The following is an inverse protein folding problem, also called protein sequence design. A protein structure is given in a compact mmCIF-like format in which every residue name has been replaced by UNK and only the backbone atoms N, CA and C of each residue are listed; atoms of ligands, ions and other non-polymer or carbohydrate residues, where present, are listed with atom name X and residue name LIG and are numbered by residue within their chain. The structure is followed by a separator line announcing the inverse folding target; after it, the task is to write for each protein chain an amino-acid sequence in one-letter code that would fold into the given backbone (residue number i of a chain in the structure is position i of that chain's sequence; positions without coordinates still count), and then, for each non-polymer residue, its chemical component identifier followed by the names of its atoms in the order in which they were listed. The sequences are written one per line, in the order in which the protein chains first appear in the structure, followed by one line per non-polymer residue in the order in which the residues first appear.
data_IF_476175798248
#
_entry.id   IF_476175798248
#
_cell.length_a   1.000
_cell.length_b   1.000
_cell.length_c   1.000
_cell.angle_alpha   90.00
_cell.angle_beta   90.00
_cell.angle_gamma   90.00
#
_symmetry.space_group_name_H-M   'P 1'
#
loop_
_entity.id
_entity.type
_entity.pdbx_description
1 polymer ?
#
# COMPACT_ATOMS: atom_id res chain seq x y z
N UNK A 1 -15.00 15.10 24.21
CA UNK A 1 -13.88 14.75 23.05
C UNK A 1 -14.86 13.44 22.40
N UNK A 2 -15.49 13.90 21.38
CA UNK A 2 -16.06 12.34 21.32
C UNK A 2 -14.87 11.07 20.83
N UNK A 3 -15.16 9.91 21.21
CA UNK A 3 -14.16 9.14 21.05
C UNK A 3 -14.30 8.59 19.61
N UNK A 4 -13.68 8.82 18.61
CA UNK A 4 -13.49 8.17 17.40
C UNK A 4 -13.28 6.95 17.44
N UNK A 5 -14.49 6.11 17.83
CA UNK A 5 -14.98 5.12 17.16
C UNK A 5 -14.29 3.99 15.78
N UNK A 6 -13.36 3.09 16.23
CA UNK A 6 -12.80 2.90 14.33
C UNK A 6 -13.73 2.22 13.62
N UNK A 7 -14.21 2.34 12.46
CA UNK A 7 -15.65 2.52 12.06
C UNK A 7 -15.62 1.01 11.72
N UNK A 8 -17.24 0.79 11.81
CA UNK A 8 -17.33 -0.59 11.97
C UNK A 8 -17.15 -1.33 10.37
N UNK A 9 -17.32 -2.46 10.38
CA UNK A 9 -16.97 -3.53 9.16
C UNK A 9 -18.58 -2.79 7.88
N UNK A 10 -19.60 -2.96 8.80
CA UNK A 10 -20.88 -2.28 7.82
C UNK A 10 -20.36 -0.94 7.62
N UNK A 11 -19.90 0.14 8.10
CA UNK A 11 -19.73 1.88 7.72
C UNK A 11 -18.85 1.48 6.50
N UNK A 12 -17.96 0.70 6.61
CA UNK A 12 -17.02 0.32 5.80
C UNK A 12 -18.20 -0.10 3.89
N UNK A 13 -18.81 -1.17 4.56
CA UNK A 13 -19.49 -2.06 3.31
C UNK A 13 -20.51 -1.61 2.61
N UNK A 14 -21.69 0.32 3.80
CA UNK A 14 -22.31 0.81 3.37
C UNK A 14 -22.06 1.41 1.82
N UNK A 15 -20.77 1.94 2.07
CA UNK A 15 -20.33 3.14 1.19
C UNK A 15 -20.28 2.67 0.32
N UNK A 16 -20.89 3.67 -1.11
CA UNK A 16 -20.55 4.06 -2.73
C UNK A 16 -19.64 3.92 -3.00
N UNK A 17 -19.23 3.08 -4.28
CA UNK A 17 -18.17 3.06 -5.00
C UNK A 17 -17.24 4.73 -4.98
N UNK A 18 -16.40 4.83 -4.32
CA UNK A 18 -16.41 6.51 -4.53
C UNK A 18 -15.30 6.55 -5.91
N UNK A 19 -15.26 7.50 -6.34
CA UNK A 19 -14.62 7.19 -7.72
C UNK A 19 -13.10 8.30 -7.22
N UNK A 20 -11.85 7.46 -7.33
CA UNK A 20 -10.71 7.41 -7.09
C UNK A 20 -10.16 8.34 -7.61
N UNK A 21 -9.26 9.22 -8.43
CA UNK A 21 -8.33 9.92 -9.22
C UNK A 21 -7.99 8.77 -9.74
N UNK A 22 -7.47 8.48 -11.02
CA UNK A 22 -7.34 7.62 -11.78
C UNK A 22 -7.77 5.82 -11.65
N UNK A 23 -8.59 5.71 -11.24
CA UNK A 23 -8.76 4.47 -10.63
C UNK A 23 -10.31 3.65 -10.43
N UNK A 24 -10.91 3.09 -11.19
CA UNK A 24 -12.28 3.14 -11.58
C UNK A 24 -12.28 1.64 -10.97
N UNK A 25 -13.73 1.39 -10.60
CA UNK A 25 -14.05 0.09 -10.43
C UNK A 25 -13.04 -0.36 -8.97
N UNK A 26 -12.73 0.68 -8.07
CA UNK A 26 -12.38 -0.23 -6.34
C UNK A 26 -13.38 0.16 -5.55
N UNK A 27 -13.55 -0.50 -4.54
CA UNK A 27 -14.71 0.04 -3.82
C UNK A 27 -13.81 0.58 -2.14
N UNK A 28 -12.66 -0.07 -1.84
CA UNK A 28 -11.44 0.64 -0.40
C UNK A 28 -10.34 0.54 -0.75
N UNK A 29 -9.42 1.64 -1.08
CA UNK A 29 -8.04 1.76 -1.18
C UNK A 29 -7.82 1.93 0.56
N UNK A 30 -6.71 1.12 0.72
CA UNK A 30 -5.92 1.01 2.00
C UNK A 30 -4.55 1.47 2.09
N UNK A 31 -3.79 2.68 2.65
CA UNK A 31 -2.51 3.11 2.49
C UNK A 31 -1.89 2.12 4.17
N UNK A 32 -0.84 1.60 3.49
CA UNK A 32 -0.22 0.90 4.25
C UNK A 32 1.33 1.50 4.35
N UNK A 33 1.41 2.29 5.53
CA UNK A 33 2.93 3.04 5.52
C UNK A 33 3.75 2.79 7.19
N UNK A 34 4.89 3.79 6.70
CA UNK A 34 5.59 3.68 8.05
C UNK A 34 6.39 4.84 8.29
N UNK A 35 6.76 5.46 8.86
CA UNK A 35 7.38 6.71 9.58
C UNK A 35 9.26 6.03 9.42
N UNK A 36 9.62 4.98 9.69
CA UNK A 36 10.86 4.20 9.60
C UNK A 36 10.77 2.96 8.51
N UNK A 37 12.34 2.94 7.61
CA UNK A 37 12.14 1.60 7.06
C UNK A 37 12.48 0.60 7.79
N UNK A 38 12.38 -0.50 7.44
CA UNK A 38 13.06 -1.63 8.07
C UNK A 38 12.10 -2.30 9.35
N UNK A 39 10.90 -1.65 9.56
CA UNK A 39 9.90 -2.24 10.52
C UNK A 39 8.93 -3.43 9.98
N UNK A 40 8.78 -3.93 8.55
CA UNK A 40 8.33 -5.12 8.14
C UNK A 40 6.81 -4.59 7.66
N UNK A 41 7.08 -3.72 7.14
CA UNK A 41 5.73 -2.59 6.49
C UNK A 41 5.36 -3.33 5.05
N UNK A 42 6.01 -3.81 4.58
CA UNK A 42 5.66 -4.52 3.30
C UNK A 42 4.91 -6.22 3.49
N UNK A 43 5.64 -6.39 4.19
CA UNK A 43 5.28 -8.22 5.34
C UNK A 43 3.99 -7.77 5.75
N UNK A 44 3.96 -6.45 6.30
CA UNK A 44 2.31 -6.48 6.45
C UNK A 44 1.69 -6.52 5.93
N UNK A 45 1.55 -5.50 4.78
CA UNK A 45 0.71 -5.33 3.38
C UNK A 45 0.35 -6.78 2.52
N UNK A 46 1.26 -7.24 2.51
CA UNK A 46 1.00 -8.66 1.92
C UNK A 46 0.66 -9.24 2.82
N UNK A 47 0.55 -9.40 4.21
CA UNK A 47 -0.53 -10.57 4.94
C UNK A 47 -1.88 -10.12 5.00
N UNK A 48 -1.76 -8.47 5.19
CA UNK A 48 -3.16 -8.05 5.17
C UNK A 48 -3.89 -8.18 4.23
N UNK A 49 -3.24 -8.03 2.36
CA UNK A 49 -4.12 -8.44 1.34
C UNK A 49 -4.52 -10.05 1.29
N UNK A 50 -3.88 -10.98 1.25
CA UNK A 50 -3.50 -12.34 1.44
C UNK A 50 -4.99 -12.85 2.44
N UNK A 51 -4.91 -11.92 3.67
CA UNK A 51 -6.14 -12.26 4.57
C UNK A 51 -7.51 -11.72 4.03
N UNK A 52 -7.61 -10.53 3.73
CA UNK A 52 -9.14 -9.98 2.89
C UNK A 52 -9.40 -11.30 2.07
N UNK A 53 -8.37 -11.86 0.94
CA UNK A 53 -8.72 -12.48 -0.41
C UNK A 53 -9.17 -13.66 0.31
N UNK A 54 -8.42 -14.19 1.36
CA UNK A 54 -8.44 -15.82 2.31
C UNK A 54 -10.43 -15.48 2.34
N UNK A 55 -10.54 -14.19 3.32
CA UNK A 55 -12.11 -13.46 3.26
C UNK A 55 -12.87 -13.46 2.55
N UNK A 56 -12.39 -13.73 0.81
CA UNK A 56 -13.25 -13.91 -0.08
C UNK A 56 -13.72 -12.51 -0.73
N UNK A 57 -12.88 -11.40 -0.47
CA UNK A 57 -12.63 -10.35 -1.47
C UNK A 57 -11.93 -10.23 -2.42
N UNK A 58 -11.99 -9.55 -3.54
CA UNK A 58 -11.32 -9.31 -4.79
C UNK A 58 -10.26 -8.26 -4.03
N UNK A 59 -8.95 -8.62 -4.01
CA UNK A 59 -8.22 -7.64 -3.55
C UNK A 59 -6.91 -7.40 -4.89
N UNK A 60 -6.47 -6.17 -4.61
CA UNK A 60 -5.00 -5.35 -5.52
C UNK A 60 -4.09 -5.47 -4.52
N UNK A 61 -2.82 -5.60 -4.63
CA UNK A 61 -1.55 -4.91 -3.73
C UNK A 61 -0.73 -3.90 -4.91
N UNK A 62 -0.58 -3.22 -4.58
CA UNK A 62 0.24 -1.66 -5.56
C UNK A 62 1.67 -1.69 -4.35
N UNK A 63 2.79 -2.29 -4.48
CA UNK A 63 4.20 -1.88 -4.18
C UNK A 63 4.37 -0.14 -4.74
N UNK A 64 4.82 0.68 -4.01
CA UNK A 64 5.03 2.09 -3.99
C UNK A 64 6.14 2.02 -3.87
N UNK A 65 6.86 1.67 -3.16
CA UNK A 65 8.43 1.48 -2.82
C UNK A 65 9.14 1.70 -3.86
N UNK A 66 9.45 2.31 -4.67
CA UNK A 66 10.06 2.52 -5.93
C UNK A 66 11.49 2.54 -5.92
N UNK A 67 12.20 2.81 -4.79
CA UNK A 67 13.95 2.87 -4.22
C UNK A 67 13.92 1.12 -3.75
N UNK A 68 13.04 0.73 -3.31
CA UNK A 68 13.45 -0.65 -2.62
C UNK A 68 12.39 -1.29 -2.38
N UNK A 69 11.79 -1.70 -3.50
CA UNK A 69 10.46 -2.98 -4.04
C UNK A 69 11.02 -3.94 -3.14
N UNK A 70 10.15 -4.73 -2.78
CA UNK A 70 10.69 -6.03 -2.01
C UNK A 70 9.09 -6.90 -2.33
N UNK A 71 8.17 -6.43 -2.44
CA UNK A 71 6.93 -7.35 -2.45
C UNK A 71 7.04 -8.57 -3.43
N UNK A 72 7.97 -8.26 -4.50
CA UNK A 72 7.99 -9.78 -5.17
C UNK A 72 8.65 -10.99 -4.26
N UNK A 73 9.78 -10.56 -3.78
CA UNK A 73 10.55 -10.87 -2.90
C UNK A 73 9.90 -11.68 -1.30
N UNK A 74 8.96 -11.16 -0.96
CA UNK A 74 7.93 -11.41 -0.01
C UNK A 74 6.78 -12.34 0.06
N UNK A 75 6.24 -11.98 -1.61
CA UNK A 75 5.06 -12.98 -2.13
C UNK A 75 6.05 -14.20 -2.68
N UNK A 76 6.80 -14.54 -3.01
CA UNK A 76 8.07 -15.50 -3.39
C UNK A 76 7.39 -15.64 -4.91
N UNK A 77 7.53 -14.17 -5.31
CA UNK A 77 7.04 -14.77 -7.09
C UNK A 77 8.04 -13.89 -7.75
N UNK A 78 8.31 -14.49 -8.92
CA UNK A 78 8.61 -14.07 -10.20
C UNK A 78 8.18 -14.31 -11.64
N UNK A 79 7.09 -13.11 -11.79
CA UNK A 79 6.63 -12.83 -13.13
C UNK A 79 6.10 -11.58 -13.45
N UNK A 80 6.56 -11.42 -14.95
CA UNK A 80 6.06 -9.89 -15.13
C UNK A 80 4.55 -9.67 -15.22
N UNK A 81 4.40 -8.27 -14.90
CA UNK A 81 3.37 -7.54 -15.78
C UNK A 81 3.23 -8.02 -17.65
N UNK A 82 2.24 -8.04 -17.94
CA UNK A 82 2.05 -8.16 -19.62
C UNK A 82 1.00 -6.49 -20.17
N UNK A 83 1.27 -6.46 -20.91
CA UNK A 83 0.42 -5.37 -21.87
C UNK A 83 -0.56 -5.95 -22.40
N UNK A 84 -1.88 -5.52 -22.66
CA UNK A 84 -3.20 -5.71 -23.25
C UNK A 84 -3.58 -4.87 -23.75
N UNK A 85 -3.83 -4.84 -24.92
CA UNK A 85 -4.67 -3.13 -25.37
C UNK A 85 -4.39 -2.32 -24.95
N UNK A 86 -2.60 -1.60 -24.37
CA UNK A 86 -2.07 -0.92 -24.14
C UNK A 86 -2.27 -0.39 -23.07
N UNK A 87 -2.97 -1.10 -22.02
CA UNK A 87 -3.17 -1.41 -20.46
C UNK A 87 -2.04 -2.71 -19.74
N UNK A 88 -1.73 -1.89 -18.72
CA UNK A 88 -0.80 -3.05 -17.93
C UNK A 88 -1.65 -4.03 -17.01
N UNK A 89 -1.38 -4.98 -17.36
CA UNK A 89 -2.28 -6.44 -16.82
C UNK A 89 -1.81 -6.19 -15.71
N UNK A 90 -1.86 -6.11 -14.06
CA UNK A 90 -1.32 -6.97 -12.77
C UNK A 90 -0.87 -8.41 -12.86
N UNK A 91 0.18 -8.67 -12.28
CA UNK A 91 0.64 -9.70 -12.16
C UNK A 91 -0.63 -10.60 -10.95
N UNK A 92 -1.20 -11.85 -11.58
CA UNK A 92 -2.43 -12.74 -10.62
C UNK A 92 -1.41 -13.77 -10.25
N UNK A 93 -1.30 -13.86 -8.89
CA UNK A 93 -0.84 -14.40 -8.14
C UNK A 93 -1.77 -15.20 -6.99
N UNK A 94 -2.53 -16.36 -7.29
CA UNK A 94 -3.40 -17.21 -5.88
C UNK A 94 -4.71 -15.91 -6.11
N UNK A 95 -4.73 -15.35 -7.24
CA UNK A 95 -6.07 -14.04 -7.45
C UNK A 95 -6.25 -13.14 -6.49
N UNK A 96 -5.00 -12.83 -6.30
CA UNK A 96 -4.81 -11.24 -5.63
C UNK A 96 -3.99 -10.63 -6.83
N UNK A 97 -4.42 -9.78 -7.50
CA UNK A 97 -3.46 -8.83 -8.08
C UNK A 97 -2.37 -7.84 -7.48
N UNK A 98 -1.17 -8.32 -8.17
CA UNK A 98 -0.05 -7.55 -7.69
C UNK A 98 0.62 -6.93 -8.73
N UNK A 99 0.82 -5.29 -8.65
CA UNK A 99 2.31 -4.75 -9.16
C UNK A 99 3.01 -3.93 -8.31
N UNK A 100 3.92 -4.30 -8.79
CA UNK A 100 5.42 -3.77 -8.60
C UNK A 100 6.32 -3.61 -9.14
N UNK A 101 7.36 -2.23 -8.94
CA UNK A 101 8.58 -1.97 -10.05
C UNK A 101 9.69 -3.39 -10.30
N UNK A 102 9.63 -4.01 -8.48
CA UNK A 102 10.37 -4.97 -8.78
C UNK A 102 10.21 -6.32 -9.58
N UNK A 103 8.85 -6.23 -10.11
CA UNK A 103 8.17 -7.12 -11.07
C UNK A 103 8.40 -6.84 -12.85
N UNK A 104 8.35 -5.45 -12.56
CA UNK A 104 8.57 -4.45 -14.39
C UNK A 104 9.92 -4.85 -15.20
N UNK A 105 11.39 -4.64 -13.77
CA UNK A 105 12.71 -3.86 -14.06
C UNK A 105 13.10 -5.34 -14.06
N UNK A 106 13.83 -5.76 -14.90
CA UNK A 106 14.86 -6.82 -15.02
C UNK A 106 16.00 -6.43 -14.04
N UNK A 107 16.40 -7.58 -13.42
CA UNK A 107 17.11 -7.35 -12.19
C UNK A 107 18.74 -7.02 -11.89
N UNK A 108 18.84 -6.91 -13.66
CA UNK A 108 20.19 -6.01 -13.76
C UNK A 108 20.83 -4.58 -13.96
N UNK A 109 19.66 -3.83 -13.78
CA UNK A 109 19.91 -1.92 -13.30
C UNK A 109 19.41 -1.56 -12.31
N UNK A 110 20.01 -1.07 -11.36
CA UNK A 110 19.66 -0.15 -10.42
C UNK A 110 19.10 0.99 -10.93
N UNK A 111 18.03 0.87 -9.99
CA UNK A 111 16.95 2.22 -10.39
C UNK A 111 17.55 3.43 -9.81
N UNK A 112 17.63 4.55 -10.51
CA UNK A 112 18.49 6.02 -10.38
C UNK A 112 16.99 6.55 -10.08
N UNK A 113 16.07 6.41 -9.59
CA UNK A 113 14.72 7.64 -9.70
C UNK A 113 15.22 8.77 -8.88
N UNK A 114 14.95 9.93 -9.42
CA UNK A 114 14.85 10.99 -8.38
C UNK A 114 13.07 11.49 -8.13
N UNK A 115 13.00 11.72 -7.09
CA UNK A 115 11.43 12.77 -6.72
C UNK A 115 10.72 12.94 -8.06
N UNK A 116 11.25 13.69 -8.77
CA UNK A 116 10.02 14.22 -9.66
C UNK A 116 10.10 12.86 -10.95
N UNK A 117 10.95 12.25 -10.99
CA UNK A 117 10.58 11.11 -11.99
C UNK A 117 9.80 10.06 -11.44
N UNK A 118 10.36 9.71 -10.01
CA UNK A 118 9.15 8.66 -9.51
C UNK A 118 7.60 9.26 -9.24
N UNK A 119 7.47 10.62 -9.10
CA UNK A 119 6.01 11.29 -9.28
C UNK A 119 5.33 10.84 -10.48
N UNK A 120 5.91 11.07 -11.72
CA UNK A 120 6.06 11.26 -13.06
C UNK A 120 5.51 9.81 -13.56
N UNK A 121 6.47 8.77 -12.99
CA UNK A 121 6.06 7.03 -12.95
C UNK A 121 4.69 6.77 -12.31
N UNK A 122 4.22 7.82 -11.05
CA UNK A 122 3.18 6.78 -10.17
C UNK A 122 1.67 7.32 -11.33
N UNK A 123 2.56 8.86 -11.26
CA UNK A 123 0.94 8.99 -12.70
C UNK A 123 1.01 8.63 -13.72
N UNK A 124 1.27 8.04 -14.42
CA UNK A 124 1.55 7.11 -16.09
C UNK A 124 1.01 5.71 -15.32
N UNK A 125 1.31 4.87 -14.19
CA UNK A 125 1.19 3.77 -13.49
C UNK A 125 -0.34 3.68 -13.60
N UNK A 126 -1.03 5.04 -12.60
CA UNK A 126 -2.27 5.21 -12.19
C UNK A 126 -3.29 5.37 -13.62
N UNK A 127 -2.60 5.43 -14.66
CA UNK A 127 -3.35 5.77 -16.08
C UNK A 127 -3.23 4.21 -16.75
N UNK A 128 -2.48 3.47 -16.84
CA UNK A 128 -1.70 2.12 -17.61
C UNK A 128 -2.20 1.36 -16.80
N UNK A 129 -2.55 1.24 -15.60
CA UNK A 129 -3.19 0.16 -14.73
C UNK A 129 -4.42 -0.71 -15.18
N UNK A 130 -4.63 -1.42 -15.28
CA UNK A 130 -6.19 -2.35 -15.77
C UNK A 130 -6.35 -3.08 -14.22
N UNK A 131 -6.63 -2.41 -13.31
CA UNK A 131 -7.04 -3.33 -12.12
C UNK A 131 -7.82 -4.36 -12.25
N UNK A 132 -9.22 -3.94 -13.22
CA UNK A 132 -10.40 -4.31 -13.08
C UNK A 132 -11.32 -4.38 -11.87
N UNK A 133 -12.40 -4.56 -11.62
CA UNK A 133 -13.35 -4.30 -10.32
C UNK A 133 -12.18 -5.12 -8.94
N UNK A 134 -12.50 -4.58 -7.71
CA UNK A 134 -11.21 -4.70 -6.69
C UNK A 134 -12.64 -4.11 -5.88
N UNK A 135 -12.45 -4.99 -4.46
CA UNK A 135 -13.24 -4.55 -3.10
C UNK A 135 -12.70 -3.76 -2.40
N UNK A 136 -10.84 -4.75 -2.37
CA UNK A 136 -9.86 -3.34 -1.88
C UNK A 136 -8.49 -3.39 -2.39
N UNK A 137 -7.79 -2.24 -3.01
CA UNK A 137 -6.43 -2.18 -3.41
C UNK A 137 -5.50 -1.75 -1.58
N UNK A 138 -4.74 -2.34 -1.98
CA UNK A 138 -3.63 -1.66 -1.08
C UNK A 138 -2.25 -1.38 -1.51
N UNK A 139 -2.15 -0.04 -1.15
CA UNK A 139 -1.03 0.24 -1.52
C UNK A 139 0.03 0.30 -0.45
N UNK A 140 1.38 -0.07 -0.40
CA UNK A 140 2.32 -0.56 -0.10
C UNK A 140 3.30 0.86 -0.13
N UNK A 141 2.98 1.79 0.51
CA UNK A 141 3.78 2.55 0.66
C UNK A 141 5.21 2.65 0.88
N UNK A 142 6.22 3.73 0.22
CA UNK A 142 7.40 3.94 0.42
C UNK A 142 7.82 4.43 2.04
N UNK A 143 8.90 3.74 2.64
CA UNK A 143 9.19 4.49 3.87
C UNK A 143 9.22 5.85 3.76
N UNK A 144 8.67 6.23 5.20
CA UNK A 144 9.10 7.92 5.77
C UNK A 144 8.01 8.49 5.21
N UNK A 145 7.98 10.07 4.92
CA UNK A 145 7.14 10.50 4.85
C UNK A 145 7.54 12.27 3.34
N UNK A 146 8.24 11.01 2.35
CA UNK A 146 8.73 11.93 1.18
C UNK A 146 7.67 12.29 0.19
N UNK A 147 8.28 13.32 -0.83
CA UNK A 147 7.38 13.50 -2.01
C UNK A 147 6.38 11.99 -2.42
N UNK A 148 6.71 10.84 -2.74
CA UNK A 148 6.34 9.85 -3.38
C UNK A 148 5.18 9.69 -1.99
N UNK A 149 5.11 9.61 -0.79
CA UNK A 149 4.43 9.16 0.16
C UNK A 149 3.25 10.29 -0.24
N UNK A 150 3.34 11.61 -0.07
CA UNK A 150 2.66 12.59 -0.37
C UNK A 150 1.77 12.56 -1.36
N UNK A 151 2.17 12.07 -2.49
CA UNK A 151 1.93 12.34 -4.18
C UNK A 151 0.99 11.04 -3.95
N UNK A 152 1.09 10.00 -3.39
CA UNK A 152 0.29 8.94 -3.25
C UNK A 152 -1.25 8.98 -2.73
N UNK A 153 -1.15 9.95 -1.58
CA UNK A 153 -2.24 10.41 -0.53
C UNK A 153 -3.16 10.78 -1.17
N UNK A 154 -2.03 12.30 -2.01
CA UNK A 154 -2.99 13.01 -3.10
C UNK A 154 -3.37 12.63 -4.07
N UNK A 155 -2.90 11.48 -4.68
CA UNK A 155 -3.24 10.77 -5.96
C UNK A 155 -4.03 9.82 -5.65
N UNK A 156 -4.22 8.54 -4.69
CA UNK A 156 -5.32 7.80 -3.84
C UNK A 156 -6.76 8.46 -3.32
N UNK A 157 -6.47 9.00 -2.59
CA UNK A 157 -6.98 9.78 -1.61
C UNK A 157 -7.84 8.33 -0.77
N UNK A 158 -6.73 7.87 -0.15
CA UNK A 158 -7.39 6.28 0.68
C UNK A 158 -7.94 6.43 1.78
N UNK A 159 -9.39 5.87 1.71
CA UNK A 159 -10.78 5.57 3.23
C UNK A 159 -9.81 5.72 4.30
N UNK A 160 -8.30 4.45 4.26
CA UNK A 160 -8.10 4.25 5.61
C UNK A 160 -6.58 4.32 5.67
N UNK A 161 -5.32 4.46 6.88
CA UNK A 161 -4.55 4.45 6.94
C UNK A 161 -4.17 3.35 8.25
N UNK A 162 -3.21 2.51 7.66
CA UNK A 162 -2.54 1.76 8.87
C UNK A 162 -1.41 2.01 8.85
N UNK A 163 -0.92 2.47 9.82
CA UNK A 163 1.00 2.84 10.22
C UNK A 163 1.20 1.51 11.00
N UNK A 164 2.19 1.03 10.44
CA UNK A 164 3.34 -0.34 10.54
C UNK A 164 4.59 0.78 11.89
N UNK A 165 4.78 0.13 12.79
CA UNK A 165 5.73 0.48 13.62
C UNK A 165 6.80 -0.74 14.71
N UNK A 166 7.35 0.09 15.26
CA UNK A 166 7.97 -1.04 16.52
C UNK A 166 8.19 -0.88 17.80
N UNK A 167 8.61 -1.22 18.38
CA UNK A 167 9.00 -0.94 19.95
C UNK A 167 10.06 0.17 20.07
N UNK A 168 10.54 0.17 19.33
CA UNK A 168 11.95 1.17 18.50
C UNK A 168 11.77 2.71 19.23
N UNK A 169 12.15 3.36 20.23
CA UNK A 169 12.31 5.00 20.24
C UNK A 169 11.91 5.76 18.73
N UNK A 170 12.97 5.16 18.27
CA UNK A 170 13.08 6.14 17.05
C UNK A 170 11.56 5.99 15.86
N UNK A 171 11.30 4.79 15.95
CA UNK A 171 9.97 3.97 14.63
C UNK A 171 9.04 4.74 15.55
N UNK A 172 8.81 4.84 17.13
CA UNK A 172 7.78 5.34 17.84
C UNK A 172 7.40 7.07 17.40
N UNK A 173 8.66 7.93 17.38
CA UNK A 173 8.88 9.14 16.89
C UNK A 173 8.39 9.30 15.37
N UNK A 174 8.56 8.61 14.90
CA UNK A 174 8.91 8.73 13.14
C UNK A 174 7.43 8.56 12.90
N UNK A 175 6.48 7.52 13.54
CA UNK A 175 5.26 7.06 13.28
C UNK A 175 4.32 8.20 14.12
N UNK A 176 4.60 8.91 15.10
CA UNK A 176 3.99 10.43 15.45
C UNK A 176 4.16 11.22 14.51
N UNK A 177 5.01 11.41 13.99
CA UNK A 177 5.16 12.56 12.82
C UNK A 177 4.54 12.04 11.57
N UNK A 178 4.77 10.95 11.26
CA UNK A 178 3.54 10.16 10.03
C UNK A 178 1.71 10.64 10.70
N UNK A 179 1.31 10.31 11.89
CA UNK A 179 0.24 10.59 11.95
C UNK A 179 -0.26 11.82 12.22
N UNK A 180 0.71 12.94 12.30
CA UNK A 180 0.43 14.31 12.07
C UNK A 180 0.22 14.96 10.79
N UNK A 181 0.89 14.27 9.86
CA UNK A 181 0.77 14.68 8.53
C UNK A 181 -0.82 13.78 7.98
N UNK A 182 -0.90 12.75 8.17
CA UNK A 182 -2.10 12.24 7.70
C UNK A 182 -3.02 12.59 8.36
N UNK A 183 -3.47 13.59 9.63
CA UNK A 183 -4.33 14.60 9.82
C UNK A 183 -4.49 15.74 9.26
N UNK A 184 -3.38 15.82 9.07
CA UNK A 184 -3.33 17.26 7.40
C UNK A 184 -3.74 16.76 6.39
N UNK A 185 -3.68 16.11 6.14
CA UNK A 185 -4.24 15.29 4.82
C UNK A 185 -5.90 14.73 5.20
N UNK A 186 -6.26 14.81 6.22
CA UNK A 186 -7.78 14.59 6.38
C UNK A 186 -7.67 12.86 5.93
N UNK A 187 -6.56 11.94 6.32
CA UNK A 187 -6.75 10.69 5.91
C UNK A 187 -6.81 9.76 7.44
N UNK A 188 -7.52 9.06 7.43
CA UNK A 188 -8.18 8.29 8.17
C UNK A 188 -7.15 7.57 9.15
N UNK A 189 -6.59 7.38 9.97
CA UNK A 189 -5.81 6.28 10.47
C UNK A 189 -6.62 5.21 10.97
N UNK A 190 -6.66 4.29 10.93
CA UNK A 190 -7.90 2.78 11.14
C UNK A 190 -7.03 2.12 12.18
N UNK A 191 -5.55 2.13 12.35
CA UNK A 191 -5.16 1.26 13.22
C UNK A 191 -3.39 1.67 13.16
N UNK A 192 -2.82 0.83 14.09
CA UNK A 192 -1.00 0.93 14.71
C UNK A 192 -0.80 -0.75 14.93
N UNK A 193 -0.15 -0.95 13.68
CA UNK A 193 0.59 -1.96 14.03
C UNK A 193 1.79 -2.43 14.37
N UNK A 194 1.74 -2.52 16.34
CA UNK A 194 3.17 -2.75 16.37
C UNK A 194 4.03 -3.95 16.33
N UNK A 195 4.55 -4.32 15.08
CA UNK A 195 5.46 -5.43 14.62
C UNK A 195 6.66 -5.92 15.61
N UNK A 196 7.30 -6.78 15.83
CA UNK A 196 8.68 -7.20 16.26
C UNK A 196 8.21 -6.62 17.68
N UNK A 197 7.15 -6.56 18.25
CA UNK A 197 7.03 -6.19 19.79
C UNK A 197 7.40 -7.40 20.58
N UNK A 198 7.96 -8.45 20.14
CA UNK A 198 8.70 -9.41 20.84
C UNK A 198 9.73 -10.41 20.90
N UNK A 199 9.79 -11.57 20.99
CA UNK A 199 10.23 -13.01 20.64
C UNK A 199 8.55 -13.60 20.84
N UNK A 200 8.36 -14.32 19.97
CA UNK A 200 7.27 -15.45 20.67
C UNK A 200 8.09 -16.78 20.43
N UNK A 201 8.73 -17.02 21.85
CA UNK A 201 9.61 -18.22 22.01
C UNK A 201 8.39 -19.24 21.99
N UNK A 202 8.24 -20.24 20.65
CA UNK A 202 7.46 -21.60 20.73
C UNK A 202 7.51 -22.23 21.70
N UNK A 203 6.91 -22.37 22.97
CA UNK A 203 6.48 -23.68 23.45
C UNK A 203 5.95 -24.84 23.19
#
# INVERSE_FOLDING_TARGET
MEEKICPSAEDFLKKELKKHTGIKDIRFILAIGSGKGGVGKTTVSAILALALKKSGYSVGIFDLDFYGPNLNLVLGINKHPFIEFGKIKPVSFNNLKILSLALMISEKEPIFMRGLMATKLLQELLQSVDWGPLDFLILDLPPGTGDIFLSTLDFFNPEGFILVTTSHKLALSDAKRTISILKENYIPVLGVVKNMAGFFEDE
#
